data_IF_784985514669
#
_entry.id   IF_784985514669
#
_cell.length_a   1.000
_cell.length_b   1.000
_cell.length_c   1.000
_cell.angle_alpha   90.00
_cell.angle_beta   90.00
_cell.angle_gamma   90.00
#
_symmetry.space_group_name_H-M   'P 1'
#
loop_
_entity.id
_entity.type
_entity.pdbx_description
1 polymer ?
#
# COMPACT_ATOMS: atom_id res chain seq x y z
N UNK A 1 4.13 -0.59 14.49
CA UNK A 1 3.88 0.82 13.39
C UNK A 1 3.05 0.62 12.61
N UNK A 2 2.06 1.34 11.82
CA UNK A 2 1.50 1.01 10.56
C UNK A 2 1.95 0.94 9.32
N UNK A 3 1.75 0.40 8.28
CA UNK A 3 2.83 1.00 7.39
C UNK A 3 1.60 0.98 5.80
N UNK A 4 1.35 2.45 5.06
CA UNK A 4 0.40 2.67 4.62
C UNK A 4 1.60 2.30 3.26
N UNK A 5 1.12 1.77 2.77
CA UNK A 5 1.98 1.05 0.78
C UNK A 5 1.33 1.81 -0.10
N UNK A 6 1.34 2.23 -0.78
CA UNK A 6 0.47 2.79 -2.28
C UNK A 6 1.24 3.68 -3.27
N UNK A 7 0.05 4.55 -3.88
CA UNK A 7 0.68 5.52 -4.53
C UNK A 7 -0.08 6.59 -4.50
N UNK A 8 0.46 7.98 -4.34
CA UNK A 8 0.33 9.00 -4.07
C UNK A 8 -1.23 9.69 -5.14
N UNK A 9 -1.37 9.22 -6.59
CA UNK A 9 -2.13 9.32 -7.07
C UNK A 9 -3.46 7.96 -6.69
N UNK A 10 -3.88 7.44 -6.11
CA UNK A 10 -4.58 6.57 -5.48
C UNK A 10 -5.84 7.06 -4.77
N UNK A 11 -7.01 7.20 -5.38
CA UNK A 11 -8.26 8.03 -4.20
C UNK A 11 -8.52 6.99 -2.70
N UNK A 12 -8.09 5.39 -3.43
CA UNK A 12 -8.12 4.84 -2.11
C UNK A 12 -7.22 5.27 -0.79
N UNK A 13 -5.95 5.44 -0.96
CA UNK A 13 -4.66 5.52 -0.32
C UNK A 13 -5.09 7.02 0.43
N UNK A 14 -5.87 8.41 -0.31
CA UNK A 14 -5.99 9.43 0.08
C UNK A 14 -7.21 9.50 1.18
N UNK A 15 -8.29 8.56 1.21
CA UNK A 15 -9.38 8.03 2.43
C UNK A 15 -8.68 7.28 3.19
N UNK A 16 -7.98 6.46 2.88
CA UNK A 16 -7.56 5.62 4.05
C UNK A 16 -6.08 6.69 5.34
N UNK A 17 -5.38 7.53 4.66
CA UNK A 17 -4.81 8.22 5.09
C UNK A 17 -5.13 9.51 5.97
N UNK A 18 -6.76 9.99 5.33
CA UNK A 18 -7.56 10.70 6.00
C UNK A 18 -8.32 9.96 7.41
N UNK A 19 -8.73 8.62 7.05
CA UNK A 19 -9.79 8.11 8.07
C UNK A 19 -8.64 7.32 9.23
N UNK A 20 -6.80 7.23 8.88
CA UNK A 20 -5.92 6.98 10.17
C UNK A 20 -5.55 8.57 10.96
N UNK A 21 -5.83 8.86 10.45
CA UNK A 21 -5.45 10.32 10.76
C UNK A 21 -6.86 11.06 11.75
N UNK A 22 -8.23 10.98 11.11
CA UNK A 22 -9.09 11.43 12.00
C UNK A 22 -9.20 10.07 12.82
N UNK A 23 -8.76 8.94 12.85
CA UNK A 23 -8.83 8.11 14.38
C UNK A 23 -7.33 8.37 14.97
N UNK A 24 -6.78 9.04 14.80
CA UNK A 24 -5.73 9.09 15.84
C UNK A 24 -4.24 8.31 15.75
N UNK A 25 -4.63 7.11 14.93
CA UNK A 25 -3.95 6.23 14.13
C UNK A 25 -1.92 6.85 13.83
N UNK A 26 -1.10 6.77 14.77
CA UNK A 26 0.19 6.76 13.65
C UNK A 26 0.44 5.67 12.70
N UNK A 27 0.15 6.35 11.46
CA UNK A 27 0.90 5.48 10.18
C UNK A 27 1.96 5.95 9.80
N UNK A 28 3.06 5.01 9.04
CA UNK A 28 3.69 5.90 8.25
C UNK A 28 3.47 5.36 6.35
N UNK A 29 3.56 6.46 5.73
CA UNK A 29 3.12 6.12 4.15
C UNK A 29 4.50 6.22 3.39
N UNK A 30 4.48 4.97 2.59
CA UNK A 30 5.21 4.69 1.86
C UNK A 30 4.90 4.76 0.12
N UNK A 31 5.81 5.21 -0.49
CA UNK A 31 5.23 5.42 -1.71
C UNK A 31 6.24 4.74 -2.72
N UNK A 32 5.44 3.87 -3.14
CA UNK A 32 6.00 2.92 -4.24
C UNK A 32 6.59 3.87 -5.48
N UNK A 33 6.08 4.71 -5.91
CA UNK A 33 6.62 4.87 -7.21
C UNK A 33 8.13 5.85 -7.05
N UNK A 34 8.24 6.51 -5.34
CA UNK A 34 9.50 7.16 -4.72
C UNK A 34 10.77 6.08 -4.24
N UNK A 35 9.91 5.31 -3.60
CA UNK A 35 10.61 4.00 -2.91
C UNK A 35 10.06 2.69 -3.60
N UNK A 36 10.40 1.88 -4.55
CA UNK A 36 10.50 0.64 -4.84
C UNK A 36 10.25 -0.53 -4.08
N UNK A 37 9.69 -1.24 -3.26
CA UNK A 37 9.81 -2.57 -2.43
C UNK A 37 10.58 -3.24 -3.34
N UNK A 38 11.58 -4.00 -2.44
CA UNK A 38 12.94 -4.73 -2.88
C UNK A 38 11.51 -6.10 -3.04
N UNK A 39 12.40 -7.21 -3.78
CA UNK A 39 12.21 -8.34 -4.35
C UNK A 39 11.93 -9.09 -2.62
N UNK A 40 12.70 -9.00 -1.38
CA UNK A 40 12.17 -9.73 -0.86
C UNK A 40 10.66 -9.09 0.34
N UNK A 41 11.08 -7.96 0.15
CA UNK A 41 9.49 -7.18 0.92
C UNK A 41 8.26 -7.92 -0.05
N UNK A 42 8.40 -7.93 -1.61
CA UNK A 42 7.12 -8.46 -2.57
C UNK A 42 6.90 -9.55 -1.74
N UNK A 43 8.19 -10.63 -1.89
CA UNK A 43 7.71 -11.63 -1.23
C UNK A 43 7.18 -12.10 -0.14
N UNK A 44 7.54 -11.71 0.59
CA UNK A 44 6.44 -11.42 1.92
C UNK A 44 5.42 -11.11 2.00
N UNK A 45 4.85 -9.92 0.82
CA UNK A 45 3.60 -9.82 1.19
C UNK A 45 3.16 -10.30 -0.15
N UNK A 46 3.31 -11.03 -1.01
CA UNK A 46 2.76 -12.29 -1.90
C UNK A 46 2.69 -13.45 -0.90
N UNK A 47 3.38 -13.93 0.13
CA UNK A 47 2.77 -14.62 0.76
C UNK A 47 2.24 -14.74 2.06
N UNK A 48 2.00 -13.42 2.23
CA UNK A 48 1.07 -12.91 3.86
C UNK A 48 -0.28 -12.59 3.08
N UNK A 49 -0.44 -12.38 1.85
CA UNK A 49 -1.77 -11.84 1.16
C UNK A 49 -2.27 -12.98 -0.05
N UNK A 50 -1.32 -13.05 -1.11
CA UNK A 50 -1.26 -13.49 -2.24
C UNK A 50 -1.07 -12.76 -3.14
N UNK A 51 -0.50 -13.50 -4.25
CA UNK A 51 -0.32 -12.53 -5.36
C UNK A 51 -1.56 -11.52 -6.01
N UNK A 52 -2.52 -12.89 -6.01
CA UNK A 52 -4.02 -11.94 -6.68
C UNK A 52 -4.44 -10.87 -5.89
N UNK A 53 -4.11 -10.45 -4.53
CA UNK A 53 -4.67 -9.63 -3.83
C UNK A 53 -3.73 -8.41 -4.00
N UNK A 54 -2.17 -8.75 -4.44
CA UNK A 54 -1.15 -7.52 -4.38
C UNK A 54 -1.28 -6.98 -5.64
N UNK A 55 -1.76 -7.93 -6.77
CA UNK A 55 -1.38 -6.90 -7.88
C UNK A 55 -2.92 -7.00 -8.15
N UNK A 56 -3.57 -5.65 -8.92
CA UNK A 56 -4.63 -5.63 -9.32
C UNK A 56 -5.13 -5.31 -10.49
N UNK A 57 -5.29 -7.41 -10.88
CA UNK A 57 -5.34 -7.59 -12.20
C UNK A 57 -6.68 -7.44 -12.88
N UNK A 58 -7.40 -6.63 -12.30
CA UNK A 58 -8.55 -5.71 -12.61
C UNK A 58 -8.27 -4.49 -12.93
N UNK A 59 -7.41 -4.16 -13.38
CA UNK A 59 -6.92 -2.68 -14.09
C UNK A 59 -7.05 -3.61 -15.85
N UNK A 60 -7.68 -2.11 -16.38
CA UNK A 60 -7.17 -2.59 -17.84
C UNK A 60 -5.83 -2.00 -18.17
N UNK A 61 -5.10 -2.07 -17.56
CA UNK A 61 -3.60 -1.97 -18.12
C UNK A 61 -2.74 -1.99 -17.64
#
# INVERSE_FOLDING_TARGET
MLHVIGINNCDTIKKTKKWLTENEIEFEFIDLKKEPLTIDEINELEFKVGLDVLVNKRGTT
#
